data_IF_102517514659
#
_entry.id   IF_102517514659
#
_cell.length_a   1.000
_cell.length_b   1.000
_cell.length_c   1.000
_cell.angle_alpha   90.00
_cell.angle_beta   90.00
_cell.angle_gamma   90.00
#
_symmetry.space_group_name_H-M   'P 1'
#
loop_
_entity.id
_entity.type
_entity.pdbx_description
1 polymer ?
#
# COMPACT_ATOMS: atom_id res chain seq x y z
N UNK A 1 -15.93 32.25 -5.33
CA UNK A 1 -16.81 31.89 -4.60
C UNK A 1 -17.62 33.50 -4.63
N UNK A 2 -18.83 33.31 -4.48
CA UNK A 2 -19.87 34.97 -3.98
C UNK A 2 -19.23 35.71 -4.64
N UNK A 3 -19.08 35.70 -6.29
CA UNK A 3 -18.37 36.94 -7.49
C UNK A 3 -17.06 37.03 -7.32
N UNK A 4 -15.83 36.30 -6.16
CA UNK A 4 -15.09 36.89 -6.26
C UNK A 4 -13.70 35.65 -6.28
N UNK A 5 -12.40 35.45 -7.20
CA UNK A 5 -11.45 35.05 -7.42
C UNK A 5 -10.71 34.75 -6.45
N UNK A 6 -10.40 33.17 -6.29
CA UNK A 6 -9.48 32.96 -5.27
C UNK A 6 -8.14 32.01 -5.74
N UNK A 7 -7.46 32.17 -5.04
CA UNK A 7 -6.36 31.01 -5.24
C UNK A 7 -6.33 30.01 -4.56
N UNK A 8 -6.25 28.32 -4.93
CA UNK A 8 -6.77 27.24 -3.97
C UNK A 8 -5.87 26.51 -4.05
N UNK A 9 -5.05 26.22 -3.38
CA UNK A 9 -4.31 25.26 -3.11
C UNK A 9 -4.46 23.80 -2.29
N UNK A 10 -4.26 22.23 -2.96
CA UNK A 10 -4.44 21.22 -1.89
C UNK A 10 -3.71 21.16 -0.79
N UNK A 11 -4.10 21.26 0.46
CA UNK A 11 -2.93 21.32 1.75
C UNK A 11 -2.41 19.71 1.91
N UNK A 12 -3.29 19.08 2.10
CA UNK A 12 -3.24 17.73 2.63
C UNK A 12 -4.21 16.81 2.08
N UNK A 13 -4.21 15.52 1.67
CA UNK A 13 -4.97 14.80 1.08
C UNK A 13 -5.09 12.78 1.87
N UNK A 14 -6.32 12.65 2.19
CA UNK A 14 -5.95 11.38 3.05
C UNK A 14 -7.03 10.44 2.27
N UNK A 15 -6.75 9.24 2.32
CA UNK A 15 -8.13 7.96 1.71
C UNK A 15 -7.92 7.04 3.21
N UNK A 16 -8.81 7.24 3.75
CA UNK A 16 -9.54 6.25 4.67
C UNK A 16 -10.21 5.40 4.36
N UNK A 17 -9.81 3.97 5.34
CA UNK A 17 -10.95 3.07 4.92
C UNK A 17 -11.26 2.62 6.02
N UNK A 18 -12.62 2.63 5.99
CA UNK A 18 -13.83 2.16 6.87
C UNK A 18 -13.26 0.99 7.82
N UNK A 19 -13.34 0.63 9.08
CA UNK A 19 -13.08 -1.07 9.53
C UNK A 19 -14.56 -1.11 10.23
N UNK A 20 -15.73 -0.67 10.34
CA UNK A 20 -16.92 -0.57 10.28
C UNK A 20 -18.19 -0.20 10.00
N UNK A 21 -19.03 -0.89 10.05
CA UNK A 21 -20.13 -0.41 9.00
C UNK A 21 -21.40 0.67 9.76
N UNK A 22 -22.02 1.41 9.45
CA UNK A 22 -23.13 2.41 9.89
C UNK A 22 -22.19 3.59 9.67
N UNK A 23 -23.15 4.46 10.89
CA UNK A 23 -22.72 6.25 10.59
C UNK A 23 -21.30 6.86 11.30
N UNK A 24 -20.53 6.81 10.50
CA UNK A 24 -19.35 6.99 10.41
C UNK A 24 -18.89 8.78 10.73
N UNK A 25 -18.37 9.07 11.75
CA UNK A 25 -18.18 10.86 12.05
C UNK A 25 -16.75 10.86 11.64
N UNK A 26 -16.12 11.64 11.11
CA UNK A 26 -14.95 12.57 10.62
C UNK A 26 -15.07 13.86 11.65
N UNK A 27 -14.48 14.07 12.99
CA UNK A 27 -14.66 15.36 13.58
C UNK A 27 -13.82 16.21 12.72
N UNK A 28 -14.92 17.50 13.00
CA UNK A 28 -13.88 18.88 12.70
C UNK A 28 -12.01 19.06 12.76
N UNK A 29 -11.41 18.90 11.39
CA UNK A 29 -10.05 19.46 11.95
C UNK A 29 -9.99 21.42 12.28
N UNK A 30 -8.90 21.67 12.84
CA UNK A 30 -8.82 22.77 13.08
C UNK A 30 -7.69 23.16 12.76
N UNK A 31 -7.71 24.49 12.24
CA UNK A 31 -6.42 24.93 11.15
C UNK A 31 -6.00 26.21 11.92
N UNK A 32 -4.83 26.52 12.70
CA UNK A 32 -4.33 27.81 13.07
C UNK A 32 -3.38 28.43 11.89
N UNK A 33 -3.72 29.56 11.30
CA UNK A 33 -3.41 30.22 10.05
C UNK A 33 -2.97 31.27 10.40
N UNK A 34 -1.92 31.96 10.18
CA UNK A 34 -1.02 33.19 10.05
C UNK A 34 -1.23 33.86 8.70
N UNK A 35 -1.33 34.87 8.38
CA UNK A 35 -1.77 35.67 7.36
C UNK A 35 -0.59 36.94 7.59
N UNK A 36 0.14 37.26 6.60
CA UNK A 36 0.77 38.81 7.08
C UNK A 36 -0.19 39.61 5.84
N UNK A 37 -0.85 40.53 6.50
CA UNK A 37 -1.43 41.55 5.88
C UNK A 37 -0.84 42.90 6.03
N UNK A 38 -0.26 43.36 4.37
CA UNK A 38 0.21 44.55 4.27
C UNK A 38 -0.85 45.84 5.18
N UNK A 39 0.11 46.42 5.70
CA UNK A 39 -0.03 47.53 6.24
C UNK A 39 0.08 48.97 5.04
N UNK A 40 -0.84 49.86 5.41
CA UNK A 40 -0.55 51.28 4.63
C UNK A 40 0.01 51.68 5.67
N UNK A 41 1.85 52.33 5.86
CA UNK A 41 2.04 52.93 6.92
C UNK A 41 2.29 54.23 6.16
N UNK A 42 1.38 55.06 6.65
CA UNK A 42 1.09 56.73 6.18
C UNK A 42 2.57 57.37 6.07
N UNK A 43 2.57 57.08 7.53
CA UNK A 43 4.20 57.42 8.02
C UNK A 43 5.62 57.29 8.04
N UNK A 44 6.31 57.98 6.42
CA UNK A 44 7.86 56.82 6.69
C UNK A 44 8.56 57.20 8.08
N UNK A 45 8.45 57.68 9.24
CA UNK A 45 9.05 57.34 10.14
C UNK A 45 8.81 56.58 11.01
N UNK A 46 7.03 56.28 11.35
CA UNK A 46 6.98 54.99 11.92
C UNK A 46 7.56 53.68 11.62
N UNK A 47 7.73 53.90 10.05
CA UNK A 47 8.45 52.44 9.10
C UNK A 47 9.68 52.40 9.33
N UNK A 48 10.26 53.63 10.05
CA UNK A 48 12.11 52.91 9.86
C UNK A 48 11.89 52.95 11.69
N UNK A 49 11.16 52.62 12.77
CA UNK A 49 11.34 52.56 14.10
C UNK A 49 10.43 51.14 14.09
N UNK A 50 9.94 51.03 13.01
CA UNK A 50 9.15 49.38 13.42
C UNK A 50 9.64 48.19 12.29
N UNK A 51 11.40 48.42 12.28
CA UNK A 51 11.73 47.69 11.22
C UNK A 51 11.50 47.39 9.65
N UNK A 52 10.96 48.35 9.21
CA UNK A 52 10.69 48.38 7.71
C UNK A 52 9.41 47.40 7.43
N UNK A 53 9.36 46.79 8.40
CA UNK A 53 7.89 46.06 8.32
C UNK A 53 7.02 46.23 7.92
N UNK A 54 6.38 46.21 6.47
CA UNK A 54 4.61 46.41 6.06
C UNK A 54 3.85 45.98 6.37
N UNK A 55 4.07 44.61 7.20
CA UNK A 55 3.08 43.46 7.32
C UNK A 55 2.87 43.29 8.86
N UNK A 56 1.26 43.10 8.98
CA UNK A 56 1.39 42.38 10.55
C UNK A 56 0.34 41.10 10.08
N UNK A 57 1.07 40.40 11.31
CA UNK A 57 0.74 39.09 11.04
C UNK A 57 -0.61 38.80 11.56
N UNK A 58 -1.45 38.07 11.21
CA UNK A 58 -2.70 38.26 11.56
C UNK A 58 -3.05 36.66 11.86
N UNK A 59 -3.17 36.43 13.23
CA UNK A 59 -3.65 34.75 13.27
C UNK A 59 -4.97 34.16 13.21
N UNK A 60 -5.06 33.45 12.65
CA UNK A 60 -6.78 32.75 11.98
C UNK A 60 -7.28 31.45 12.70
N UNK A 61 -7.80 31.40 13.54
CA UNK A 61 -8.18 29.53 13.37
C UNK A 61 -9.60 29.31 12.90
N UNK A 62 -9.08 28.38 11.67
CA UNK A 62 -9.71 27.71 11.08
C UNK A 62 -10.66 26.36 11.38
N UNK A 63 -12.24 26.23 11.46
CA UNK A 63 -12.46 24.94 11.51
C UNK A 63 -12.82 24.10 10.30
N UNK A 64 -12.69 22.55 9.99
CA UNK A 64 -13.63 22.36 8.75
C UNK A 64 -15.28 21.39 9.56
N UNK A 65 -16.41 21.48 9.07
CA UNK A 65 -17.04 20.86 9.18
C UNK A 65 -17.02 19.38 10.00
N UNK A 66 -17.80 19.53 10.53
CA UNK A 66 -18.13 17.83 10.95
C UNK A 66 -18.71 16.95 9.69
N UNK A 67 -17.84 15.61 9.09
CA UNK A 67 -18.69 14.89 8.05
C UNK A 67 -19.13 13.86 8.80
N UNK A 68 -20.40 13.24 8.25
CA UNK A 68 -20.96 11.85 8.33
C UNK A 68 -20.79 10.71 7.24
N UNK A 69 -20.14 9.63 7.11
CA UNK A 69 -20.29 8.63 6.12
C UNK A 69 -20.95 7.37 6.50
N UNK A 70 -22.33 7.21 5.91
CA UNK A 70 -22.95 6.13 6.24
C UNK A 70 -22.08 4.95 5.53
N UNK A 71 -21.26 4.36 6.03
CA UNK A 71 -20.70 2.97 5.58
C UNK A 71 -22.11 1.85 5.67
N UNK A 72 -21.67 1.15 4.58
CA UNK A 72 -22.37 -0.12 4.48
C UNK A 72 -22.19 -0.88 4.38
N UNK A 73 -22.50 -2.35 5.54
CA UNK A 73 -21.76 -3.47 5.52
C UNK A 73 -21.58 -4.03 4.00
N UNK A 74 -20.39 -5.10 4.23
CA UNK A 74 -20.27 -6.11 3.13
C UNK A 74 -21.40 -6.99 3.04
N UNK A 75 -22.20 -8.10 1.76
CA UNK A 75 -22.89 -9.24 1.94
C UNK A 75 -22.39 -9.99 2.53
N UNK A 76 -23.82 -10.99 3.34
CA UNK A 76 -23.16 -11.45 4.34
C UNK A 76 -22.94 -13.32 3.93
N UNK A 77 -22.61 -13.13 2.36
CA UNK A 77 -21.73 -14.59 2.02
C UNK A 77 -20.85 -14.78 1.62
N UNK A 78 -19.64 -14.09 2.22
CA UNK A 78 -18.25 -14.07 2.56
C UNK A 78 -17.82 -15.23 2.28
N UNK A 79 -16.76 -15.67 1.13
CA UNK A 79 -16.12 -16.76 1.19
C UNK A 79 -15.14 -17.09 2.37
N UNK A 80 -14.77 -18.38 2.56
CA UNK A 80 -13.76 -18.39 4.23
C UNK A 80 -12.75 -17.58 3.92
N UNK A 81 -12.06 -17.83 2.50
CA UNK A 81 -10.64 -17.64 2.07
C UNK A 81 -10.54 -16.05 1.62
N UNK A 82 -11.53 -15.29 2.12
CA UNK A 82 -11.46 -13.64 1.78
C UNK A 82 -10.47 -12.36 2.33
N UNK A 83 -9.42 -11.95 1.74
CA UNK A 83 -8.32 -11.24 1.39
C UNK A 83 -8.62 -10.53 2.32
N UNK A 84 -9.65 -9.64 2.70
CA UNK A 84 -10.04 -8.32 2.90
C UNK A 84 -10.15 -7.42 2.06
N UNK A 85 -9.90 -8.00 1.02
CA UNK A 85 -9.57 -6.66 -0.20
C UNK A 85 -11.44 -6.28 -1.25
N UNK A 86 -10.96 -4.53 -1.08
CA UNK A 86 -12.74 -4.00 -1.37
C UNK A 86 -12.23 -3.31 -2.36
N UNK A 87 -12.76 -3.39 -3.66
CA UNK A 87 -12.01 -2.15 -4.50
C UNK A 87 -11.71 -3.40 -6.24
N UNK A 88 -10.92 -2.91 -7.18
CA UNK A 88 -10.72 -3.84 -8.03
C UNK A 88 -9.41 -4.40 -8.61
N UNK A 89 -9.04 -5.76 -8.78
CA UNK A 89 -8.07 -6.47 -8.24
C UNK A 89 -7.61 -7.50 -9.69
N UNK A 90 -6.66 -7.07 -9.87
CA UNK A 90 -5.46 -8.48 -10.43
C UNK A 90 -4.58 -9.22 -9.63
N UNK A 91 -4.32 -10.20 -9.69
CA UNK A 91 -3.30 -11.18 -9.41
C UNK A 91 -2.48 -11.91 -10.63
N UNK A 92 -1.43 -11.70 -10.89
CA UNK A 92 -0.44 -12.35 -11.13
C UNK A 92 0.70 -13.23 -10.28
N UNK A 93 1.64 -14.34 -10.44
CA UNK A 93 2.61 -14.70 -10.21
C UNK A 93 3.78 -15.40 -11.22
N UNK A 94 4.89 -15.40 -11.01
CA UNK A 94 5.59 -15.44 -11.78
C UNK A 94 6.90 -16.74 -10.80
N UNK A 95 7.43 -17.27 -11.56
CA UNK A 95 8.77 -18.16 -10.96
C UNK A 95 10.39 -17.43 -11.28
N UNK A 96 11.03 -18.21 -10.71
CA UNK A 96 12.39 -17.99 -11.36
C UNK A 96 12.79 -19.54 -12.16
N UNK A 97 13.10 -20.57 -11.93
CA UNK A 97 13.34 -21.48 -12.84
C UNK A 97 11.94 -22.61 -12.17
N UNK A 98 11.35 -23.65 -13.23
CA UNK A 98 11.01 -24.70 -12.90
C UNK A 98 11.94 -25.86 -12.71
N UNK A 99 13.35 -25.55 -13.31
CA UNK A 99 14.36 -26.44 -13.14
C UNK A 99 15.16 -26.24 -12.53
N UNK A 100 15.51 -27.16 -11.24
CA UNK A 100 16.22 -26.91 -10.15
C UNK A 100 17.05 -28.15 -9.87
N UNK A 101 18.37 -27.56 -9.09
CA UNK A 101 18.86 -28.33 -8.08
C UNK A 101 18.55 -28.25 -6.61
N UNK A 102 18.70 -29.48 -5.72
CA UNK A 102 18.83 -29.68 -4.43
C UNK A 102 19.39 -28.47 -3.86
N UNK A 103 19.17 -27.78 -2.88
CA UNK A 103 19.46 -26.54 -2.46
C UNK A 103 19.96 -25.24 -3.24
N UNK A 104 19.03 -25.53 -4.21
CA UNK A 104 18.96 -24.19 -5.19
C UNK A 104 17.82 -23.47 -4.74
N UNK A 105 17.65 -21.89 -4.81
CA UNK A 105 16.84 -21.21 -4.39
C UNK A 105 15.62 -20.90 -5.62
N UNK A 106 14.18 -21.41 -5.24
CA UNK A 106 13.19 -21.29 -5.83
C UNK A 106 12.75 -19.95 -5.25
N UNK A 107 12.06 -18.73 -6.13
CA UNK A 107 11.12 -17.91 -5.80
C UNK A 107 9.87 -17.58 -6.49
N UNK A 108 9.35 -17.50 -5.96
CA UNK A 108 7.79 -17.11 -6.59
C UNK A 108 7.56 -15.58 -5.84
N UNK A 109 7.26 -15.12 -6.87
CA UNK A 109 6.28 -13.66 -6.74
C UNK A 109 5.06 -13.66 -7.36
N UNK A 110 4.08 -13.05 -5.93
CA UNK A 110 3.00 -13.11 -6.75
C UNK A 110 2.82 -10.99 -6.73
N UNK A 111 1.72 -11.20 -7.04
CA UNK A 111 1.17 -9.01 -7.86
C UNK A 111 0.25 -9.24 -7.70
N UNK A 112 -0.33 -8.46 -6.73
CA UNK A 112 -1.76 -8.15 -6.51
C UNK A 112 -1.54 -6.39 -6.95
N UNK A 113 -2.69 -6.13 -8.19
CA UNK A 113 -2.50 -4.73 -8.90
C UNK A 113 -3.73 -4.41 -8.73
N UNK A 114 -3.92 -3.12 -8.38
CA UNK A 114 -5.81 -2.41 -8.61
C UNK A 114 -5.64 -1.17 -7.79
N UNK A 115 -6.89 -1.03 -7.59
CA UNK A 115 -7.62 0.25 -6.93
C UNK A 115 -8.43 0.13 -6.04
N UNK A 116 -8.30 0.42 -4.82
CA UNK A 116 -8.83 -0.15 -3.51
C UNK A 116 -8.12 -0.21 -2.23
N UNK A 117 -8.49 -0.92 -1.13
CA UNK A 117 -7.92 -0.80 -0.17
C UNK A 117 -6.90 -1.91 -0.08
N UNK A 118 -5.64 -1.23 -0.69
CA UNK A 118 -4.55 -2.43 -0.99
C UNK A 118 -3.95 -3.09 0.48
N UNK A 119 -3.58 -1.74 1.26
CA UNK A 119 -2.92 -1.51 2.59
C UNK A 119 -3.75 -2.50 3.38
N UNK A 120 -4.96 -3.11 3.07
CA UNK A 120 -5.46 -3.64 4.30
C UNK A 120 -5.85 -5.16 3.74
N UNK A 121 -4.83 -5.68 2.37
CA UNK A 121 -5.15 -7.21 1.87
C UNK A 121 -4.09 -7.76 2.37
N UNK A 122 -4.32 -9.07 3.13
CA UNK A 122 -3.81 -10.28 3.83
C UNK A 122 -2.88 -10.83 2.30
N UNK A 123 -2.28 -11.35 3.00
CA UNK A 123 -0.99 -11.68 1.77
C UNK A 123 -1.12 -13.17 2.01
N UNK A 124 -1.57 -13.66 0.33
CA UNK A 124 -2.12 -14.76 -0.06
C UNK A 124 -0.79 -16.00 0.43
N UNK A 125 -1.66 -16.94 1.06
CA UNK A 125 -0.32 -17.91 0.99
C UNK A 125 0.07 -18.53 0.19
N UNK A 126 1.52 -19.14 -0.22
CA UNK A 126 1.86 -20.62 -1.24
C UNK A 126 2.53 -21.07 -0.57
N UNK A 127 1.74 -22.65 -0.90
CA UNK A 127 1.57 -23.57 -0.12
C UNK A 127 3.11 -24.45 -1.14
N UNK A 128 3.99 -24.51 -0.53
CA UNK A 128 5.05 -25.01 -0.51
C UNK A 128 4.62 -26.65 0.01
N UNK A 129 5.71 -27.65 -0.79
CA UNK A 129 5.71 -29.05 -0.51
C UNK A 129 6.36 -29.36 0.97
N UNK A 130 6.50 -30.24 1.49
CA UNK A 130 6.85 -29.93 3.03
C UNK A 130 8.33 -30.50 2.78
N UNK A 131 9.01 -30.80 1.86
CA UNK A 131 10.48 -31.12 1.27
C UNK A 131 11.13 -29.46 1.13
N UNK A 132 10.40 -28.67 1.41
CA UNK A 132 10.80 -27.32 1.06
C UNK A 132 11.18 -26.62 2.17
N UNK A 133 12.10 -26.56 2.48
CA UNK A 133 12.41 -24.98 3.42
C UNK A 133 12.10 -23.72 3.32
N UNK A 134 11.71 -23.24 3.47
CA UNK A 134 10.68 -21.78 3.61
C UNK A 134 10.76 -20.82 3.96
N UNK A 135 11.06 -19.64 3.57
CA UNK A 135 11.49 -18.51 4.35
C UNK A 135 10.70 -17.44 4.74
N UNK A 136 10.51 -16.35 5.50
CA UNK A 136 9.37 -15.72 5.67
C UNK A 136 9.15 -14.34 4.24
N UNK A 137 7.65 -14.07 3.82
CA UNK A 137 7.61 -14.07 2.49
C UNK A 137 8.43 -11.92 2.63
N UNK A 138 9.05 -11.29 1.29
CA UNK A 138 9.08 -10.17 1.53
C UNK A 138 7.60 -9.13 0.69
N UNK A 139 7.68 -8.28 1.18
CA UNK A 139 6.71 -7.59 0.58
C UNK A 139 7.14 -6.27 0.59
N UNK A 140 6.64 -6.13 -0.88
CA UNK A 140 7.02 -4.71 -1.31
C UNK A 140 5.79 -3.79 -1.79
N UNK A 141 5.17 -2.56 -1.27
CA UNK A 141 4.16 -2.14 -1.73
C UNK A 141 4.12 -0.66 -2.40
N UNK A 142 3.74 -0.40 -3.46
CA UNK A 142 4.15 0.22 -4.03
C UNK A 142 2.81 1.38 -4.44
N UNK A 143 2.42 2.09 -3.99
CA UNK A 143 1.27 2.40 -3.77
C UNK A 143 1.19 4.20 -3.98
N UNK A 144 0.16 4.82 -4.52
CA UNK A 144 0.15 5.59 -5.01
C UNK A 144 -1.92 6.27 -4.79
N UNK A 145 -1.36 7.74 -4.52
CA UNK A 145 -2.69 8.04 -3.98
C UNK A 145 -3.65 8.87 -5.64
N UNK A 146 -5.01 8.77 -5.89
CA UNK A 146 -5.11 9.08 -7.20
C UNK A 146 -6.35 9.92 -6.54
N UNK A 147 -7.11 9.91 -7.80
CA UNK A 147 -8.63 10.44 -7.49
C UNK A 147 -9.19 9.99 -7.03
N UNK A 148 -9.43 8.26 -8.06
CA UNK A 148 -10.25 6.82 -7.46
C UNK A 148 -9.89 6.40 -6.26
N UNK A 149 -9.02 7.10 -5.43
CA UNK A 149 -8.63 6.63 -4.23
C UNK A 149 -7.39 6.00 -4.73
N UNK A 150 -6.66 4.66 -3.33
CA UNK A 150 -5.51 4.25 -3.79
C UNK A 150 -5.16 2.89 -4.86
N UNK A 151 -4.24 3.56 -5.27
CA UNK A 151 -3.76 2.92 -6.21
C UNK A 151 -2.25 1.98 -7.05
N UNK A 152 -2.17 1.06 -7.10
CA UNK A 152 -0.69 0.18 -6.91
C UNK A 152 -0.49 -0.98 -7.29
N UNK A 153 0.43 -1.63 -6.43
CA UNK A 153 0.54 -2.95 -6.67
C UNK A 153 1.35 -3.44 -5.00
N UNK A 154 0.91 -4.42 -4.54
CA UNK A 154 1.35 -5.55 -3.14
C UNK A 154 2.55 -5.84 -3.80
N UNK A 155 3.30 -6.26 -4.23
CA UNK A 155 4.41 -7.28 -4.45
C UNK A 155 4.95 -8.23 -3.31
N UNK A 156 4.75 -9.49 -3.39
CA UNK A 156 4.94 -10.91 -2.56
C UNK A 156 6.04 -11.47 -2.83
N UNK A 157 7.28 -11.71 -2.52
CA UNK A 157 8.21 -12.85 -2.95
C UNK A 157 8.42 -13.48 -1.56
N UNK A 158 8.58 -15.21 -1.82
CA UNK A 158 8.16 -16.03 -1.33
C UNK A 158 9.70 -17.00 -1.92
N UNK A 159 10.31 -17.21 -0.86
CA UNK A 159 11.57 -17.93 -0.67
C UNK A 159 11.52 -19.24 -0.44
N UNK A 160 12.10 -20.30 -1.32
CA UNK A 160 11.83 -21.47 -0.76
C UNK A 160 12.97 -22.36 -1.61
N UNK A 161 13.67 -23.52 -0.72
CA UNK A 161 14.78 -24.17 -1.25
C UNK A 161 14.57 -26.07 -0.64
N UNK A 162 14.72 -26.56 -1.91
CA UNK A 162 14.04 -27.69 -1.83
C UNK A 162 15.25 -28.74 -1.46
N UNK A 163 14.65 -29.59 -0.53
CA UNK A 163 16.21 -30.32 -0.46
C UNK A 163 16.09 -31.90 -0.22
N UNK A 164 15.21 -32.68 -1.04
CA UNK A 164 15.17 -33.79 -1.75
C UNK A 164 14.95 -33.11 -3.52
N UNK A 165 15.65 -34.13 -4.20
CA UNK A 165 15.34 -34.35 -5.75
C UNK A 165 14.26 -35.22 -5.82
N UNK A 166 13.52 -34.69 -6.88
CA UNK A 166 11.81 -35.13 -7.52
C UNK A 166 11.13 -34.47 -8.36
N UNK A 167 10.08 -34.44 -8.84
CA UNK A 167 8.70 -33.72 -9.11
C UNK A 167 7.96 -33.36 -8.05
N UNK A 168 7.82 -31.88 -7.79
CA UNK A 168 7.21 -31.03 -7.00
C UNK A 168 5.73 -30.00 -7.51
N UNK A 169 4.89 -29.92 -6.77
CA UNK A 169 3.69 -29.22 -7.31
C UNK A 169 3.48 -28.06 -6.54
N UNK A 170 3.64 -27.13 -7.08
CA UNK A 170 3.33 -25.91 -5.94
C UNK A 170 1.96 -25.17 -6.53
N UNK A 171 0.15 -25.57 -6.03
CA UNK A 171 -0.80 -25.28 -6.51
C UNK A 171 -0.92 -23.57 -6.33
N UNK A 172 -1.86 -23.01 -6.99
CA UNK A 172 -2.28 -21.99 -7.66
C UNK A 172 -2.53 -21.59 -6.35
N UNK A 173 -2.35 -19.86 -6.51
CA UNK A 173 -2.86 -19.28 -5.30
C UNK A 173 -4.04 -18.71 -5.35
N UNK A 174 -5.10 -18.37 -4.80
CA UNK A 174 -6.46 -18.20 -4.68
C UNK A 174 -6.34 -16.95 -3.97
N UNK A 175 -7.30 -16.02 -4.46
CA UNK A 175 -7.50 -14.53 -3.88
C UNK A 175 -8.67 -14.03 -4.34
N UNK A 176 -9.30 -13.63 -3.10
CA UNK A 176 -10.83 -13.54 -3.13
C UNK A 176 -11.07 -12.28 -2.45
N UNK A 177 -11.54 -11.17 -3.12
CA UNK A 177 -12.16 -10.34 -2.95
C UNK A 177 -13.64 -9.25 -3.14
N UNK A 178 -13.91 -8.35 -2.73
CA UNK A 178 -15.17 -8.06 -2.85
C UNK A 178 -14.91 -6.49 -3.88
N UNK A 179 -15.53 -6.96 -5.55
CA UNK A 179 -15.33 -6.06 -6.58
C UNK A 179 -16.90 -5.06 -5.93
N UNK A 180 -16.52 -4.21 -6.14
CA UNK A 180 -17.10 -2.75 -5.96
C UNK A 180 -18.04 -2.15 -7.30
N UNK A 181 -17.72 -2.55 -8.70
CA UNK A 181 -18.53 -2.43 -9.47
C UNK A 181 -19.34 -2.85 -9.71
N UNK A 182 -19.26 -4.63 -9.62
CA UNK A 182 -20.15 -5.74 -9.65
C UNK A 182 -20.98 -6.27 -8.47
N UNK A 183 -20.62 -5.56 -7.50
CA UNK A 183 -21.05 -5.70 -5.97
C UNK A 183 -21.13 -7.46 -5.56
N UNK A 184 -20.22 -7.96 -5.60
CA UNK A 184 -19.97 -9.41 -5.50
C UNK A 184 -18.59 -9.37 -4.98
N UNK A 185 -18.20 -11.10 -4.68
CA UNK A 185 -17.26 -11.53 -4.14
C UNK A 185 -16.66 -11.90 -5.75
N UNK A 186 -15.63 -11.62 -5.73
CA UNK A 186 -14.78 -12.56 -6.90
C UNK A 186 -13.56 -13.40 -6.02
N UNK A 187 -13.28 -14.82 -6.94
CA UNK A 187 -12.18 -14.96 -6.52
C UNK A 187 -11.73 -15.34 -8.12
N UNK A 188 -9.94 -14.62 -7.60
CA UNK A 188 -8.62 -14.80 -9.02
C UNK A 188 -8.05 -16.02 -8.39
N UNK A 189 -7.13 -16.48 -9.61
CA UNK A 189 -6.35 -17.80 -9.08
C UNK A 189 -5.26 -17.38 -9.81
N UNK A 190 -3.60 -17.68 -9.63
CA UNK A 190 -2.74 -17.59 -10.32
C UNK A 190 -2.60 -18.75 -10.99
N UNK A 191 -1.52 -19.41 -11.83
CA UNK A 191 -1.00 -20.35 -12.52
C UNK A 191 -0.46 -21.35 -11.42
N UNK A 192 -0.36 -22.84 -11.41
CA UNK A 192 0.24 -23.68 -10.55
C UNK A 192 1.99 -23.75 -11.10
N UNK A 193 2.02 -24.54 -11.00
CA UNK A 193 3.73 -24.47 -11.06
C UNK A 193 4.39 -26.13 -10.88
N UNK A 194 5.07 -26.71 -11.81
CA UNK A 194 5.60 -28.05 -11.49
C UNK A 194 7.32 -27.63 -11.48
N UNK A 195 7.77 -28.21 -10.49
CA UNK A 195 9.38 -27.94 -10.36
C UNK A 195 9.89 -29.42 -10.48
N UNK A 196 10.64 -29.52 -11.55
CA UNK A 196 11.81 -30.48 -11.60
C UNK A 196 13.28 -30.41 -10.65
N UNK A 197 13.50 -31.28 -9.55
CA UNK A 197 14.34 -31.08 -8.81
C UNK A 197 15.49 -32.19 -9.24
N UNK A 198 16.67 -31.89 -9.69
CA UNK A 198 17.72 -32.53 -9.83
C UNK A 198 18.66 -32.98 -8.91
N UNK A 199 18.90 -34.10 -8.36
CA UNK A 199 20.54 -33.59 -7.00
C UNK A 199 21.30 -33.65 -7.76
N UNK A 200 21.68 -32.92 -6.50
CA UNK A 200 23.09 -31.97 -6.71
C UNK A 200 23.63 -30.91 -5.88
N UNK A 201 24.89 -30.61 -5.65
CA UNK A 201 25.51 -29.39 -4.56
C UNK A 201 24.46 -27.92 -5.62
N UNK A 202 23.50 -27.62 -5.18
CA UNK A 202 22.88 -26.06 -5.66
C UNK A 202 23.42 -24.85 -4.78
N UNK A 203 23.04 -24.30 -5.09
CA UNK A 203 24.51 -22.41 -4.27
C UNK A 203 22.73 -21.66 -3.78
N UNK A 204 22.15 -22.30 -2.83
CA UNK A 204 21.53 -20.93 -2.48
C UNK A 204 21.69 -19.64 -1.41
N UNK A 205 22.92 -19.73 -1.04
CA UNK A 205 23.36 -18.67 -0.03
C UNK A 205 23.84 -17.72 0.00
N UNK A 206 24.21 -17.03 -1.67
CA UNK A 206 24.23 -16.04 -2.19
C UNK A 206 22.87 -15.53 -2.54
N UNK A 207 21.49 -15.89 -2.90
CA UNK A 207 20.27 -15.69 -3.10
C UNK A 207 19.77 -15.58 -2.21
N UNK A 208 19.59 -16.86 -1.01
CA UNK A 208 19.86 -16.39 0.71
C UNK A 208 19.89 -14.55 1.27
N UNK A 209 21.38 -14.12 0.71
CA UNK A 209 21.85 -13.16 1.85
C UNK A 209 21.53 -11.99 0.35
N UNK A 210 21.33 -12.26 -0.14
CA UNK A 210 20.54 -10.99 -1.04
C UNK A 210 19.03 -10.72 -0.55
N UNK A 211 18.01 -12.31 -0.92
CA UNK A 211 16.64 -11.89 0.12
C UNK A 211 16.67 -11.37 1.20
N UNK A 212 17.90 -11.81 2.12
CA UNK A 212 17.77 -10.93 3.36
C UNK A 212 18.35 -9.91 3.60
N UNK A 213 19.19 -9.48 2.79
CA UNK A 213 19.65 -8.15 2.91
C UNK A 213 19.34 -6.94 2.17
N UNK A 214 18.51 -7.12 1.31
CA UNK A 214 17.36 -5.81 0.69
C UNK A 214 17.00 -5.19 1.85
N UNK A 215 16.44 -5.46 3.03
CA UNK A 215 16.11 -5.01 4.09
C UNK A 215 16.66 -3.60 5.27
N UNK A 216 18.31 -4.18 4.78
CA UNK A 216 19.57 -3.02 5.44
C UNK A 216 19.61 -1.78 4.58
N UNK A 217 19.23 -1.94 3.79
CA UNK A 217 19.67 -0.42 2.32
C UNK A 217 18.44 0.64 2.59
N UNK A 218 17.25 0.45 3.11
CA UNK A 218 16.24 1.46 3.36
C UNK A 218 16.39 2.09 4.81
N UNK A 219 17.22 2.19 5.84
CA UNK A 219 17.49 2.59 6.71
C UNK A 219 18.33 3.54 6.48
N UNK A 220 18.36 4.04 5.73
CA UNK A 220 19.57 4.89 5.43
C UNK A 220 18.83 6.35 4.58
N UNK A 221 17.62 6.92 5.53
CA UNK A 221 17.21 7.56 5.23
C UNK A 221 17.86 8.93 6.31
N UNK A 222 18.65 10.18 5.81
CA UNK A 222 18.97 11.03 6.16
C UNK A 222 18.04 11.61 7.24
N UNK A 223 18.42 11.83 8.44
CA UNK A 223 17.91 12.66 9.71
C UNK A 223 18.10 14.58 8.95
N UNK A 224 17.47 15.44 9.13
CA UNK A 224 17.42 16.85 8.34
C UNK A 224 18.79 17.61 8.76
#
# INVERSE_FOLDING_TARGET
YKGRNYQTTVYRQFVLFPQQSGNLTIDPARFDASIAKATHVSDPFEAFFNGGSNYIEVKKTLMTPKLTVDVKPLPGDKPADFSGGVGEFSISSSINSTNVKTNDAVTIKLVISGTGNLKLIGDPEVKFPDDFEVYDPKVDNKFRLTSAGLSGSKVIEYLAIPRNAGTFKIPAVKFSYFDIKSRTYKLLTTEEYELHVEKGEGNAAQTIANFTNKELSLIHISEP
#
